data_IF_163531197771
#
_entry.id   IF_163531197771
#
_cell.length_a   1.000
_cell.length_b   1.000
_cell.length_c   1.000
_cell.angle_alpha   90.00
_cell.angle_beta   90.00
_cell.angle_gamma   90.00
#
_symmetry.space_group_name_H-M   'P 1'
#
loop_
_entity.id
_entity.type
_entity.pdbx_description
1 polymer ?
#
# COMPACT_ATOMS: atom_id res chain seq x y z
N UNK A 1 -14.99 1.40 2.97
CA UNK A 1 -13.66 1.87 2.23
C UNK A 1 -13.02 0.92 2.06
N UNK A 2 -11.84 1.53 1.13
CA UNK A 2 -11.03 0.96 0.31
C UNK A 2 -9.56 0.50 0.91
N UNK A 3 -9.02 -0.55 0.75
CA UNK A 3 -7.91 -1.26 1.54
C UNK A 3 -6.64 -1.04 0.16
N UNK A 4 -5.71 -0.88 0.05
CA UNK A 4 -4.82 -0.43 -1.15
C UNK A 4 -3.47 -0.95 -0.84
N UNK A 5 -3.27 -1.55 0.26
CA UNK A 5 -2.30 -2.08 0.67
C UNK A 5 -2.25 -3.04 1.69
N UNK A 6 -1.84 -4.88 1.38
CA UNK A 6 -2.29 -5.53 2.05
C UNK A 6 -1.63 -6.87 1.54
N UNK A 7 -0.83 -7.14 2.79
CA UNK A 7 -0.13 -8.67 2.24
C UNK A 7 -1.04 -10.51 2.60
N UNK A 8 -2.11 -10.35 2.09
CA UNK A 8 -3.45 -11.36 2.44
C UNK A 8 -3.17 -12.52 1.20
N UNK A 9 -2.51 -12.63 0.04
CA UNK A 9 -1.87 -13.86 -0.56
C UNK A 9 -1.35 -14.82 0.60
N UNK A 10 -1.73 -16.05 0.69
CA UNK A 10 -0.97 -17.44 1.30
C UNK A 10 0.31 -17.41 1.03
N UNK A 11 1.39 -17.98 1.79
CA UNK A 11 2.12 -18.06 2.12
C UNK A 11 3.06 -17.57 1.13
N UNK A 12 3.43 -16.35 0.07
CA UNK A 12 4.15 -15.84 -0.92
C UNK A 12 4.91 -14.80 -0.23
N UNK A 13 4.96 -14.32 0.87
CA UNK A 13 5.88 -13.06 1.03
C UNK A 13 5.99 -13.59 3.00
N UNK A 14 5.80 -12.19 3.44
CA UNK A 14 5.74 -12.18 5.24
C UNK A 14 4.49 -11.90 6.06
N UNK A 15 3.22 -12.09 5.19
CA UNK A 15 2.04 -12.28 4.96
C UNK A 15 1.14 -12.87 5.68
N UNK A 16 0.18 -13.37 5.31
CA UNK A 16 -0.45 -14.62 5.23
C UNK A 16 -0.19 -15.81 5.51
N UNK A 17 -0.07 -16.78 5.99
CA UNK A 17 1.06 -17.95 6.01
C UNK A 17 0.60 -19.09 5.20
N UNK A 18 -0.87 -19.16 5.25
CA UNK A 18 -1.66 -20.01 4.85
C UNK A 18 -3.20 -19.57 4.18
N UNK A 19 -4.10 -20.09 3.56
CA UNK A 19 -5.12 -19.81 2.98
C UNK A 19 -6.23 -19.80 4.42
N UNK A 20 -5.81 -20.17 5.73
CA UNK A 20 -6.98 -20.30 6.31
C UNK A 20 -6.73 -18.74 7.14
N UNK A 21 -5.60 -18.41 7.23
CA UNK A 21 -5.14 -16.83 7.97
C UNK A 21 -5.49 -16.25 6.93
N UNK A 22 -5.05 -16.20 5.52
CA UNK A 22 -5.67 -15.58 4.73
C UNK A 22 -7.53 -15.08 4.40
N UNK A 23 -8.45 -15.71 5.00
CA UNK A 23 -9.59 -15.90 4.80
C UNK A 23 -10.14 -14.88 6.43
N UNK A 24 -9.19 -15.55 7.27
CA UNK A 24 -9.18 -14.80 8.84
C UNK A 24 -9.16 -13.23 8.52
N UNK A 25 -8.03 -13.10 7.88
CA UNK A 25 -7.85 -11.43 7.36
C UNK A 25 -9.27 -10.74 6.54
N UNK A 26 -9.28 -11.61 5.37
CA UNK A 26 -10.83 -11.08 5.11
C UNK A 26 -11.54 -10.65 5.56
N UNK A 27 -11.93 -11.90 6.52
CA UNK A 27 -13.29 -11.74 7.38
C UNK A 27 -13.12 -10.61 8.59
N UNK A 28 -12.15 -10.41 8.71
CA UNK A 28 -11.63 -9.07 9.60
C UNK A 28 -11.63 -7.71 8.62
N UNK A 29 -11.53 -7.99 7.79
CA UNK A 29 -11.22 -6.68 6.75
C UNK A 29 -12.94 -6.24 6.73
N UNK A 30 -14.05 -7.34 6.03
CA UNK A 30 -15.13 -7.43 5.98
C UNK A 30 -15.55 -6.33 7.11
N UNK A 31 -16.04 -7.18 7.81
CA UNK A 31 -16.44 -6.41 9.44
C UNK A 31 -15.96 -4.97 10.34
N UNK A 32 -14.64 -4.27 9.67
CA UNK A 32 -14.13 -3.51 10.09
C UNK A 32 -14.89 -2.43 8.61
N UNK A 33 -15.79 -3.08 7.83
CA UNK A 33 -16.23 -2.29 6.98
C UNK A 33 -15.55 -1.69 5.52
N UNK A 34 -13.93 -2.78 5.26
CA UNK A 34 -14.06 -2.63 4.09
C UNK A 34 -14.39 -3.53 3.06
N UNK A 35 -14.73 -3.21 2.21
CA UNK A 35 -15.44 -3.40 0.72
C UNK A 35 -14.39 -3.45 -0.10
N UNK A 36 -13.71 -2.98 -0.37
CA UNK A 36 -12.43 -3.68 -1.95
C UNK A 36 -11.18 -3.27 -1.20
N UNK A 37 -10.02 -4.71 -1.61
CA UNK A 37 -9.22 -5.02 -1.01
C UNK A 37 -8.01 -5.07 -1.87
N UNK A 38 -7.11 -4.54 -2.33
CA UNK A 38 -6.21 -4.85 -2.71
C UNK A 38 -4.54 -5.73 -2.26
N UNK A 39 -4.65 -7.00 -2.89
CA UNK A 39 -3.19 -7.54 -2.21
C UNK A 39 -2.27 -7.05 -3.15
N UNK A 40 -1.16 -6.65 -1.78
CA UNK A 40 0.09 -6.02 -2.35
C UNK A 40 1.25 -6.92 -2.15
N UNK A 41 0.97 -7.73 -2.29
CA UNK A 41 2.61 -8.81 -2.00
C UNK A 41 4.04 -7.69 -2.00
N UNK A 42 4.79 -8.78 -1.50
CA UNK A 42 6.28 -8.08 -1.68
C UNK A 42 6.64 -8.61 -3.06
N UNK A 43 7.29 -7.82 -4.08
CA UNK A 43 8.40 -7.93 -4.82
C UNK A 43 9.82 -7.38 -4.24
N UNK A 44 10.41 -8.08 -4.03
CA UNK A 44 11.77 -7.77 -3.18
C UNK A 44 12.74 -9.14 -3.67
N UNK A 45 13.55 -8.21 -5.23
CA UNK A 45 14.36 -9.26 -5.63
C UNK A 45 15.32 -10.17 -4.67
N UNK A 46 15.95 -11.47 -4.69
CA UNK A 46 16.49 -11.89 -4.59
C UNK A 46 15.96 -12.49 -2.90
N UNK A 47 14.75 -12.09 -2.30
CA UNK A 47 13.98 -12.11 -1.24
C UNK A 47 12.55 -13.07 -2.12
N UNK A 48 11.51 -12.10 -2.22
CA UNK A 48 10.26 -12.14 -2.79
C UNK A 48 10.47 -12.33 -3.93
N UNK A 49 10.66 -13.04 -4.82
CA UNK A 49 10.60 -13.31 -6.37
C UNK A 49 9.05 -13.51 -7.36
N UNK A 50 8.74 -12.74 -6.28
CA UNK A 50 6.73 -12.79 -7.25
C UNK A 50 6.71 -12.31 -8.51
N UNK A 51 6.05 -13.05 -9.41
CA UNK A 51 5.45 -12.46 -10.55
C UNK A 51 4.40 -12.03 -10.91
N UNK A 52 4.17 -11.13 -11.85
CA UNK A 52 2.61 -10.57 -12.04
C UNK A 52 1.80 -11.78 -12.40
N UNK A 53 1.65 -12.59 -13.47
CA UNK A 53 1.42 -13.72 -13.96
C UNK A 53 0.86 -14.61 -12.75
N UNK A 54 2.54 -14.67 -11.63
CA UNK A 54 1.45 -15.65 -10.19
C UNK A 54 0.64 -14.82 -9.60
N UNK A 55 0.97 -13.73 -8.99
CA UNK A 55 0.06 -13.25 -8.53
C UNK A 55 -1.36 -13.07 -8.63
N UNK A 56 -1.62 -13.22 -10.09
CA UNK A 56 -2.65 -13.29 -10.81
C UNK A 56 -3.74 -14.23 -10.93
N UNK A 57 -2.90 -15.63 -10.88
CA UNK A 57 -3.24 -16.96 -10.62
C UNK A 57 -3.13 -17.15 -8.75
N UNK A 58 -2.98 -16.86 -7.82
CA UNK A 58 -2.97 -16.58 -6.28
C UNK A 58 -4.12 -15.66 -6.41
N UNK A 59 -4.42 -14.74 -6.72
CA UNK A 59 -5.79 -13.76 -5.92
C UNK A 59 -7.25 -14.53 -6.87
N UNK A 60 -7.14 -15.02 -8.02
CA UNK A 60 -8.19 -15.42 -8.65
C UNK A 60 -8.52 -16.81 -7.52
N UNK A 61 -7.37 -18.03 -7.29
CA UNK A 61 -7.45 -18.73 -6.02
C UNK A 61 -8.05 -18.25 -5.01
N UNK A 62 -7.84 -16.99 -4.31
CA UNK A 62 -8.53 -16.48 -2.67
C UNK A 62 -9.59 -15.56 -3.06
N UNK A 63 -10.13 -15.40 -4.67
CA UNK A 63 -11.37 -14.86 -4.57
C UNK A 63 -12.58 -15.95 -4.62
N UNK A 64 -11.84 -16.94 -5.07
CA UNK A 64 -12.92 -18.48 -5.10
C UNK A 64 -13.29 -19.01 -3.55
N UNK A 65 -12.13 -19.11 -2.66
CA UNK A 65 -11.91 -19.57 -1.90
C UNK A 65 -12.58 -18.30 -0.78
N UNK A 66 -13.03 -17.13 -0.99
CA UNK A 66 -13.50 -16.07 0.12
C UNK A 66 -15.25 -16.21 -0.59
N UNK A 67 -15.00 -16.35 -1.64
CA UNK A 67 -16.52 -16.86 -2.30
C UNK A 67 -17.41 -18.12 -1.42
N UNK A 68 -16.65 -19.32 -1.29
CA UNK A 68 -16.90 -20.40 -0.90
C UNK A 68 -17.50 -20.16 0.94
N UNK A 69 -16.20 -18.99 1.22
CA UNK A 69 -16.45 -19.04 2.84
C UNK A 69 -17.44 -17.78 3.22
N UNK A 70 -18.36 -17.35 1.89
CA UNK A 70 -19.12 -16.12 2.51
C UNK A 70 -18.65 -14.68 2.75
N UNK A 71 -17.71 -14.52 2.14
CA UNK A 71 -16.82 -13.42 2.28
C UNK A 71 -17.14 -12.41 0.95
N UNK A 72 -18.24 -11.21 1.04
CA UNK A 72 -18.59 -10.34 0.66
C UNK A 72 -17.25 -9.21 -0.16
N UNK A 73 -15.88 -9.41 -0.26
CA UNK A 73 -15.30 -8.19 -0.49
C UNK A 73 -15.14 -8.46 -2.03
N UNK A 74 -15.00 -7.17 -2.36
CA UNK A 74 -14.10 -7.06 -3.76
C UNK A 74 -12.53 -7.15 -3.60
N UNK A 75 -11.89 -8.34 -4.39
CA UNK A 75 -10.28 -8.63 -4.02
C UNK A 75 -9.86 -8.19 -5.26
N UNK A 76 -8.46 -7.32 -5.87
CA UNK A 76 -7.72 -7.49 -6.54
C UNK A 76 -5.85 -7.54 -6.14
N UNK A 77 -5.31 -7.79 -7.28
CA UNK A 77 -3.92 -7.64 -7.23
C UNK A 77 -2.96 -6.87 -7.87
N UNK A 78 -1.71 -6.21 -7.01
CA UNK A 78 -1.00 -5.16 -7.42
C UNK A 78 0.27 -6.20 -6.80
N UNK A 79 1.53 -4.96 -6.25
CA UNK A 79 3.11 -5.67 -5.64
C UNK A 79 3.13 -4.40 -4.91
N UNK A 80 3.67 -4.40 -3.53
CA UNK A 80 4.47 -3.93 -3.06
C UNK A 80 5.99 -4.21 -3.13
N UNK A 81 6.91 -2.84 -4.37
CA UNK A 81 7.59 -3.50 -5.02
C UNK A 81 8.92 -2.84 -4.26
N UNK A 82 10.15 -3.07 -3.51
CA UNK A 82 11.48 -2.78 -3.16
C UNK A 82 11.54 -1.91 -4.02
N UNK A 83 12.06 -0.83 -3.49
CA UNK A 83 13.41 -0.12 -4.71
C UNK A 83 14.88 -0.81 -4.87
N UNK A 84 14.54 -1.07 -5.73
CA UNK A 84 16.38 -1.48 -6.39
C UNK A 84 16.81 -1.15 -7.68
N UNK A 85 17.57 -1.27 -8.25
CA UNK A 85 18.15 -0.78 -9.46
C UNK A 85 17.91 -1.90 -10.39
N UNK A 86 17.53 -3.25 -10.48
CA UNK A 86 17.24 -3.80 -11.10
C UNK A 86 15.29 -4.24 -11.31
N UNK A 87 14.73 -3.40 -10.77
CA UNK A 87 13.56 -2.97 -11.36
C UNK A 87 13.54 -1.83 -12.58
N UNK A 88 14.69 -1.42 -13.14
CA UNK A 88 14.86 -0.99 -14.06
C UNK A 88 14.11 -1.70 -15.65
N UNK A 89 14.36 -3.06 -15.54
CA UNK A 89 14.75 -4.18 -16.40
C UNK A 89 13.66 -4.86 -16.31
N UNK A 90 12.82 -4.93 -14.91
CA UNK A 90 11.36 -5.17 -14.98
C UNK A 90 10.63 -3.73 -15.67
N UNK A 91 10.47 -2.86 -15.20
CA UNK A 91 9.80 -1.70 -15.69
C UNK A 91 9.99 -1.86 -17.37
N UNK A 92 10.91 -1.74 -17.70
CA UNK A 92 11.04 -1.93 -19.77
C UNK A 92 10.88 -3.22 -19.83
N UNK A 93 10.47 -4.50 -19.01
CA UNK A 93 9.91 -5.57 -19.58
C UNK A 93 8.38 -5.75 -19.69
N UNK A 94 7.94 -4.49 -18.86
CA UNK A 94 6.44 -4.35 -19.14
C UNK A 94 5.55 -5.37 -17.62
N UNK A 95 7.15 -6.10 -16.67
CA UNK A 95 6.63 -7.03 -15.64
C UNK A 95 5.97 -6.76 -14.60
N UNK A 96 6.00 -5.22 -14.36
CA UNK A 96 6.14 -4.59 -12.53
C UNK A 96 4.10 -4.92 -12.82
N UNK A 97 3.62 -5.63 -11.61
CA UNK A 97 1.82 -5.18 -11.50
C UNK A 97 1.95 -3.71 -10.98
N UNK A 98 1.19 -3.00 -11.43
CA UNK A 98 0.28 -1.22 -11.12
C UNK A 98 -0.64 -1.54 -10.16
N UNK A 99 -0.55 -0.52 -9.26
CA UNK A 99 -1.52 -0.60 -8.03
C UNK A 99 -2.71 0.11 -9.08
N UNK A 100 -2.44 0.77 -10.23
CA UNK A 100 -3.75 1.39 -10.99
C UNK A 100 -3.32 2.35 -11.76
N UNK A 101 -3.76 2.75 -12.92
CA UNK A 101 -3.62 4.08 -13.55
C UNK A 101 -4.41 5.11 -13.41
N UNK A 102 -4.44 6.85 -13.59
CA UNK A 102 -5.17 7.77 -13.62
C UNK A 102 -4.58 8.27 -14.60
N UNK A 103 -5.45 9.11 -15.79
CA UNK A 103 -4.58 9.90 -17.24
C UNK A 103 -3.72 9.43 -17.32
N UNK A 104 -3.52 8.27 -17.64
CA UNK A 104 -2.54 7.33 -18.37
C UNK A 104 -1.11 7.31 -17.52
N UNK A 105 -1.24 7.67 -16.49
CA UNK A 105 -0.36 7.29 -15.38
C UNK A 105 -0.27 5.97 -15.00
N UNK A 106 0.54 5.25 -14.80
CA UNK A 106 0.58 3.83 -14.08
C UNK A 106 1.26 4.36 -12.63
N UNK A 107 0.55 3.84 -11.36
CA UNK A 107 1.24 4.25 -10.32
C UNK A 107 1.46 3.01 -9.75
N UNK A 108 2.69 2.80 -9.15
CA UNK A 108 3.48 1.89 -8.72
C UNK A 108 3.82 2.02 -6.91
N UNK A 109 3.51 0.63 -5.91
CA UNK A 109 3.38 1.28 -4.85
C UNK A 109 5.35 0.50 -4.27
N UNK A 110 5.96 1.90 -4.59
CA UNK A 110 7.51 1.42 -4.33
C UNK A 110 7.70 1.86 -2.97
N UNK A 111 8.36 0.61 -2.04
CA UNK A 111 8.74 0.72 -1.27
C UNK A 111 10.35 0.91 -0.72
N UNK A 112 10.73 2.07 0.09
CA UNK A 112 11.95 2.06 0.24
C UNK A 112 12.31 1.60 1.52
N UNK A 113 13.73 0.82 1.80
CA UNK A 113 14.39 -0.08 2.67
C UNK A 113 14.01 0.82 4.27
N UNK A 114 13.14 -0.08 5.11
CA UNK A 114 12.67 0.27 6.13
C UNK A 114 14.23 1.34 7.00
N UNK A 115 15.22 1.00 7.14
CA UNK A 115 16.77 1.12 7.57
C UNK A 115 17.03 2.89 7.17
N UNK A 116 16.67 3.00 5.46
CA UNK A 116 17.63 3.97 5.17
C UNK A 116 16.81 4.38 3.96
N UNK A 117 16.99 5.81 3.32
CA UNK A 117 16.87 6.38 2.07
C UNK A 117 17.50 6.05 1.20
N UNK A 118 17.40 5.11 0.29
CA UNK A 118 18.68 4.42 -0.86
C UNK A 118 19.49 5.63 -1.68
N UNK A 119 20.82 5.77 -1.55
CA UNK A 119 21.47 6.64 -2.68
C UNK A 119 21.35 6.63 -3.73
N UNK A 120 20.89 7.70 -4.74
CA UNK A 120 20.06 7.87 -5.60
C UNK A 120 18.49 7.21 -6.18
N UNK A 121 18.06 7.77 -4.95
CA UNK A 121 17.19 7.27 -5.20
C UNK A 121 15.69 8.56 -5.92
N UNK A 122 16.17 9.55 -5.93
CA UNK A 122 15.85 10.67 -6.63
C UNK A 122 16.09 10.64 -8.43
N UNK A 123 16.98 10.10 -8.39
CA UNK A 123 17.07 9.44 -9.96
C UNK A 123 16.72 8.62 -10.16
N UNK A 124 16.24 7.69 -9.73
CA UNK A 124 15.70 6.61 -9.86
C UNK A 124 13.91 6.78 -10.13
N UNK A 125 13.49 7.88 -9.26
CA UNK A 125 12.28 8.17 -9.38
C UNK A 125 11.87 9.16 -10.47
N UNK A 126 12.80 10.00 -10.78
CA UNK A 126 12.55 10.83 -12.02
C UNK A 126 12.97 9.88 -13.17
N UNK A 127 13.84 8.71 -13.37
CA UNK A 127 13.80 8.00 -14.28
C UNK A 127 12.49 7.28 -14.65
N UNK A 128 11.42 6.35 -13.64
CA UNK A 128 10.40 6.15 -13.46
C UNK A 128 9.20 7.20 -14.18
N UNK A 129 8.97 8.18 -13.59
CA UNK A 129 8.28 10.01 -14.13
C UNK A 129 8.48 9.44 -15.84
N UNK A 130 9.67 9.77 -16.14
CA UNK A 130 9.94 9.50 -18.27
C UNK A 130 9.14 8.62 -18.59
N UNK A 131 9.05 7.12 -17.84
CA UNK A 131 8.15 6.39 -17.83
C UNK A 131 6.58 6.36 -17.75
N UNK A 132 5.98 7.46 -17.51
CA UNK A 132 4.97 7.41 -17.05
C UNK A 132 4.21 6.31 -16.04
N UNK A 133 5.58 6.42 -15.18
CA UNK A 133 5.11 5.77 -13.95
C UNK A 133 4.97 6.87 -12.85
N UNK A 134 4.25 7.15 -11.80
CA UNK A 134 4.50 8.03 -10.66
C UNK A 134 4.42 6.93 -9.34
N UNK A 135 5.23 6.82 -8.34
CA UNK A 135 5.65 6.57 -7.18
C UNK A 135 4.82 6.67 -6.09
N UNK A 136 4.43 5.94 -5.56
CA UNK A 136 3.60 5.81 -4.22
C UNK A 136 4.79 5.20 -2.91
N UNK A 137 5.06 6.25 -2.59
CA UNK A 137 5.18 5.69 -1.15
C UNK A 137 4.75 5.29 0.31
N UNK A 138 4.82 3.88 0.36
CA UNK A 138 4.38 3.23 1.23
C UNK A 138 4.85 3.67 2.74
N UNK A 139 4.02 3.97 3.59
CA UNK A 139 4.85 3.66 5.23
C UNK A 139 5.88 4.72 5.21
N UNK A 140 6.07 5.95 4.61
CA UNK A 140 7.13 6.95 5.01
C UNK A 140 7.45 7.06 6.29
N UNK A 141 6.34 7.12 6.91
CA UNK A 141 6.67 7.23 8.56
C UNK A 141 7.44 6.32 9.66
N UNK A 142 7.58 5.00 9.01
CA UNK A 142 8.39 3.94 9.33
C UNK A 142 9.57 3.87 9.36
N UNK A 143 9.64 4.76 8.11
CA UNK A 143 11.37 4.71 7.31
C UNK A 143 12.48 5.57 8.48
N UNK A 144 13.50 4.59 8.75
CA UNK A 144 14.12 5.51 9.93
C UNK A 144 14.94 6.88 9.73
N UNK A 145 15.68 6.67 8.10
CA UNK A 145 16.03 8.51 7.72
C UNK A 145 14.90 9.19 7.75
N UNK A 146 14.22 8.84 7.33
CA UNK A 146 12.69 9.72 7.27
C UNK A 146 12.30 10.40 9.03
N UNK A 147 12.25 9.36 9.64
CA UNK A 147 12.46 9.78 11.16
C UNK A 147 13.02 10.64 11.92
N UNK A 148 14.43 10.30 11.27
CA UNK A 148 15.52 11.36 12.28
C UNK A 148 15.33 12.54 11.21
N UNK A 149 15.00 12.83 9.44
CA UNK A 149 15.09 14.11 8.99
C UNK A 149 14.01 13.58 8.12
N UNK A 150 13.24 14.41 8.26
CA UNK A 150 11.54 14.81 8.14
C UNK A 150 11.98 15.34 6.31
N UNK A 151 12.94 16.24 6.00
CA UNK A 151 13.03 16.55 4.79
C UNK A 151 13.31 16.08 3.55
N UNK A 152 13.01 14.65 3.96
CA UNK A 152 13.49 13.88 2.68
C UNK A 152 11.48 13.50 1.86
N UNK A 153 10.62 13.77 3.22
CA UNK A 153 9.09 13.57 2.78
C UNK A 153 8.74 14.93 1.83
N UNK A 154 9.46 15.99 2.03
CA UNK A 154 9.28 17.38 1.22
C UNK A 154 10.52 16.80 -0.42
N UNK A 155 11.22 16.27 -0.07
CA UNK A 155 12.17 16.19 -1.74
C UNK A 155 11.37 14.97 -2.13
N UNK A 156 10.54 13.77 -1.53
CA UNK A 156 10.05 13.12 -2.35
C UNK A 156 8.78 13.66 -3.13
N UNK A 157 8.32 14.51 -2.35
CA UNK A 157 7.02 14.92 -2.88
C UNK A 157 7.54 15.72 -3.60
N UNK A 158 8.54 17.06 -4.42
CA UNK A 158 8.67 17.73 -5.05
C UNK A 158 9.37 17.22 -6.20
N UNK A 159 9.64 15.50 -6.03
CA UNK A 159 9.67 14.79 -7.41
C UNK A 159 8.71 13.67 -7.40
N UNK A 160 7.28 14.19 -6.97
CA UNK A 160 6.09 13.83 -7.48
C UNK A 160 5.42 13.04 -6.99
N UNK A 161 6.09 12.25 -5.88
CA UNK A 161 5.25 11.16 -5.75
C UNK A 161 4.18 11.27 -4.80
N UNK A 162 3.85 10.34 -4.09
CA UNK A 162 2.45 10.35 -3.40
C UNK A 162 2.82 9.34 -2.57
N UNK A 163 2.19 9.70 -1.15
CA UNK A 163 2.21 8.97 0.50
C UNK A 163 1.20 8.36 0.66
N UNK A 164 1.12 7.04 1.22
CA UNK A 164 0.15 6.24 1.70
C UNK A 164 0.85 6.32 3.04
N UNK A 165 0.14 6.50 4.33
CA UNK A 165 0.38 6.15 5.23
C UNK A 165 -0.13 4.73 6.12
N UNK A 166 -0.02 4.29 7.13
CA UNK A 166 -0.47 2.84 7.19
C UNK A 166 -1.31 3.60 8.60
N UNK A 167 -2.63 2.84 8.51
CA UNK A 167 -3.58 3.09 9.22
C UNK A 167 -3.25 2.71 11.00
N UNK A 168 -2.55 1.98 11.44
CA UNK A 168 -1.99 1.77 12.84
C UNK A 168 -0.50 2.23 13.28
N UNK A 169 0.14 3.05 11.97
CA UNK A 169 1.16 4.12 12.77
C UNK A 169 0.36 5.17 12.96
N UNK A 170 -1.05 6.33 12.79
CA UNK A 170 -1.95 7.24 13.23
C UNK A 170 -2.27 6.88 14.12
N UNK A 171 -2.68 5.28 14.45
CA UNK A 171 -3.26 5.07 16.10
C UNK A 171 -1.79 4.77 17.09
N UNK A 172 -0.69 4.52 16.60
CA UNK A 172 0.41 4.68 17.41
C UNK A 172 0.92 3.57 18.08
N UNK A 173 0.94 2.47 16.80
CA UNK A 173 1.01 0.62 17.01
C UNK A 173 2.38 1.34 16.49
N UNK A 174 3.28 1.78 15.87
CA UNK A 174 4.65 1.80 15.37
C UNK A 174 5.35 3.19 16.12
N UNK A 175 4.73 3.50 17.44
CA UNK A 175 5.66 4.43 18.48
C UNK A 175 5.33 5.71 17.82
N UNK A 176 6.06 6.61 19.15
CA UNK A 176 5.44 8.02 19.21
C UNK A 176 5.67 8.64 17.96
N UNK A 177 7.03 8.95 17.02
CA UNK A 177 7.85 8.93 16.11
C UNK A 177 6.80 8.81 14.44
N UNK A 178 6.54 7.81 14.99
CA UNK A 178 5.90 7.26 13.64
C UNK A 178 4.47 7.95 13.53
N UNK A 179 4.05 8.08 14.67
CA UNK A 179 2.70 8.62 14.89
C UNK A 179 2.82 10.10 14.59
N UNK A 180 3.77 10.64 15.59
CA UNK A 180 4.09 12.39 15.27
C UNK A 180 3.83 12.31 13.69
N UNK A 181 4.89 11.96 12.58
CA UNK A 181 4.94 12.45 11.67
C UNK A 181 3.84 11.74 10.45
N UNK A 182 2.97 10.76 11.04
CA UNK A 182 1.87 10.57 10.14
C UNK A 182 0.62 11.91 11.02
N UNK A 183 0.63 12.63 11.83
CA UNK A 183 -0.08 13.44 12.41
C UNK A 183 0.73 14.93 11.54
N UNK A 184 1.96 15.11 11.25
CA UNK A 184 2.32 16.51 10.94
C UNK A 184 1.98 16.32 9.33
N UNK A 185 2.18 15.20 8.98
CA UNK A 185 1.49 14.90 7.35
C UNK A 185 0.18 15.17 6.79
N UNK A 186 -0.52 14.15 7.95
CA UNK A 186 -1.92 14.82 7.24
C UNK A 186 -2.44 15.98 7.73
N UNK A 187 -2.04 16.41 8.98
CA UNK A 187 -2.04 18.54 9.13
C UNK A 187 -1.75 18.95 7.94
N UNK A 188 -0.40 18.66 6.86
CA UNK A 188 -0.07 19.31 6.24
C UNK A 188 -0.84 18.88 4.29
N UNK A 189 -1.49 18.27 4.69
CA UNK A 189 -2.40 17.74 3.24
C UNK A 189 -0.89 16.86 2.31
N UNK A 190 -0.27 16.15 3.12
CA UNK A 190 0.84 15.30 2.44
C UNK A 190 0.58 13.79 1.82
N UNK A 191 -0.74 13.19 2.65
CA UNK A 191 -1.18 12.06 2.79
C UNK A 191 -1.55 12.05 1.33
N UNK A 192 -2.22 11.13 0.45
CA UNK A 192 -3.02 10.83 -0.39
C UNK A 192 -3.66 9.32 -0.22
N UNK A 193 -3.42 8.36 0.56
CA UNK A 193 -4.23 7.80 1.05
C UNK A 193 -3.68 6.75 2.06
N UNK A 194 -4.53 6.36 2.75
CA UNK A 194 -4.69 5.54 4.09
C UNK A 194 -4.80 4.40 3.52
N UNK A 195 -3.63 2.94 4.38
CA UNK A 195 -4.48 1.41 3.91
C UNK A 195 -3.47 0.87 5.65
N UNK A 196 -3.89 -0.52 5.44
CA UNK A 196 -3.49 -0.78 7.06
C UNK A 196 -2.09 -1.54 6.80
N UNK A 197 -1.63 -2.16 5.85
CA UNK A 197 -0.85 -2.71 5.09
C UNK A 197 -0.86 -4.22 6.19
N UNK A 198 -1.47 -4.91 6.17
CA UNK A 198 -1.98 -6.01 6.95
C UNK A 198 -1.43 -6.98 6.87
N UNK A 199 -0.62 -8.14 7.71
CA UNK A 199 0.28 -9.47 7.69
C UNK A 199 -0.61 -10.79 8.29
N UNK A 200 -1.40 -9.85 9.08
CA UNK A 200 -1.40 -11.34 10.45
C UNK A 200 -2.53 -10.41 11.11
N UNK A 201 -3.44 -11.93 11.72
CA UNK A 201 -4.71 -11.51 12.53
C UNK A 201 -4.57 -10.84 13.46
N UNK A 202 -3.26 -10.83 14.25
CA UNK A 202 -3.02 -10.62 15.78
C UNK A 202 -2.56 -9.35 16.08
N UNK A 203 -1.00 -9.12 14.93
CA UNK A 203 -0.45 -8.30 15.17
C UNK A 203 -0.43 -7.11 14.14
N UNK A 204 -0.95 -7.32 12.73
CA UNK A 204 -0.98 -6.65 11.65
C UNK A 204 -2.26 -6.94 11.24
N UNK A 205 -3.64 -6.57 11.82
CA UNK A 205 -5.23 -6.90 11.32
C UNK A 205 -5.58 -5.82 10.31
N UNK A 206 -5.80 -6.05 9.21
CA UNK A 206 -6.71 -4.65 8.31
C UNK A 206 -7.82 -4.71 9.01
N UNK A 207 -7.23 -3.26 9.51
CA UNK A 207 -8.42 -2.39 10.16
C UNK A 207 -8.14 -0.86 10.00
N UNK A 208 -9.21 -0.11 9.20
CA UNK A 208 -9.02 0.86 9.16
C UNK A 208 -10.29 2.15 9.55
N UNK A 209 -11.16 1.33 10.39
CA UNK A 209 -12.25 2.37 10.96
C UNK A 209 -11.76 3.61 12.00
N UNK A 210 -11.04 3.10 12.95
CA UNK A 210 -10.32 3.78 13.88
C UNK A 210 -9.57 4.70 13.46
N UNK A 211 -8.81 4.49 12.54
CA UNK A 211 -7.71 5.47 11.72
C UNK A 211 -8.49 6.29 11.08
N UNK A 212 -9.63 6.28 10.38
CA UNK A 212 -10.54 6.93 9.38
C UNK A 212 -11.50 7.49 10.24
N UNK A 213 -11.30 7.62 11.87
CA UNK A 213 -12.01 8.31 13.29
C UNK A 213 -11.29 9.34 13.09
N UNK A 214 -10.21 8.73 13.44
CA UNK A 214 -8.83 9.27 14.01
C UNK A 214 -8.84 10.79 13.28
N UNK A 215 -8.43 10.06 11.82
CA UNK A 215 -8.14 11.17 10.87
C UNK A 215 -9.40 12.36 10.64
N UNK A 216 -10.88 11.93 10.58
CA UNK A 216 -11.76 12.61 10.81
C UNK A 216 -11.61 13.90 12.00
N UNK A 217 -11.48 13.44 13.24
CA UNK A 217 -11.27 14.19 14.29
C UNK A 217 -10.23 15.73 14.28
N UNK A 218 -8.97 14.97 13.62
CA UNK A 218 -8.15 15.57 13.37
C UNK A 218 -7.69 16.71 12.37
N UNK A 219 -8.82 16.49 10.76
CA UNK A 219 -8.50 16.86 9.92
C UNK A 219 -9.83 17.24 8.91
N UNK A 220 -10.74 16.78 9.21
CA UNK A 220 -12.12 16.87 8.90
C UNK A 220 -12.63 15.80 8.22
N UNK A 221 -13.96 15.19 8.06
CA UNK A 221 -14.77 13.57 7.50
C UNK A 221 -13.81 14.27 5.99
N UNK A 222 -14.78 14.92 5.12
CA UNK A 222 -14.42 15.50 3.79
C UNK A 222 -13.11 14.35 3.24
N UNK A 223 -12.09 15.08 4.19
CA UNK A 223 -10.46 14.98 3.57
C UNK A 223 -10.44 13.37 4.02
N UNK A 224 -10.80 12.86 5.43
CA UNK A 224 -10.81 11.22 5.69
C UNK A 224 -11.94 10.66 4.73
N UNK A 225 -12.63 11.14 3.81
CA UNK A 225 -13.40 10.39 2.80
C UNK A 225 -12.42 10.28 1.73
N UNK A 226 -11.51 11.48 1.71
CA UNK A 226 -10.93 11.51 0.18
C UNK A 226 -9.77 10.23 0.53
N UNK A 227 -9.36 9.68 1.84
CA UNK A 227 -7.50 9.16 1.84
C UNK A 227 -8.33 7.71 1.93
N UNK A 228 -9.60 7.62 2.96
CA UNK A 228 -10.33 6.15 2.90
C UNK A 228 -10.74 5.80 1.72
N UNK A 229 -11.74 6.30 1.00
CA UNK A 229 -12.18 5.98 -0.23
C UNK A 229 -12.25 6.27 -1.22
N UNK A 230 -12.23 7.64 -1.39
CA UNK A 230 -12.58 8.63 -3.09
C UNK A 230 -10.76 8.12 -3.70
N UNK A 231 -10.11 8.75 -3.47
CA UNK A 231 -8.50 8.59 -3.63
C UNK A 231 -8.55 6.92 -3.82
N UNK A 232 -8.51 6.42 -3.07
CA UNK A 232 -7.85 4.60 -3.30
C UNK A 232 -8.92 4.07 -4.19
N UNK A 233 -10.48 4.32 -4.49
CA UNK A 233 -11.33 4.11 -5.48
C UNK A 233 -10.64 4.34 -6.80
N UNK A 234 -10.71 5.50 -6.96
CA UNK A 234 -10.23 6.04 -8.17
C UNK A 234 -9.22 5.61 -8.90
N UNK A 235 -7.97 4.94 -7.68
CA UNK A 235 -6.89 4.81 -8.35
C UNK A 235 -6.71 3.30 -9.05
N UNK A 236 -7.74 2.59 -7.78
CA UNK A 236 -7.79 1.04 -8.33
C UNK A 236 -9.16 0.66 -8.68
N UNK A 237 -9.86 1.33 -9.47
CA UNK A 237 -10.90 1.26 -10.49
C UNK A 237 -10.85 0.45 -11.43
N UNK A 238 -9.73 0.51 -12.09
CA UNK A 238 -9.56 -0.56 -13.26
C UNK A 238 -8.91 -2.03 -13.08
N UNK A 239 -8.78 -2.26 -11.80
CA UNK A 239 -8.27 -3.31 -10.97
C UNK A 239 -9.60 -3.78 -10.90
N UNK A 240 -10.92 -3.88 -10.17
CA UNK A 240 -12.37 -4.66 -9.68
C UNK A 240 -12.76 -4.58 -11.31
N UNK A 241 -12.66 -3.85 -12.43
CA UNK A 241 -14.01 -3.79 -13.49
C UNK A 241 -13.65 -5.18 -14.49
N UNK A 242 -13.80 -5.80 -13.69
CA UNK A 242 -13.81 -7.61 -14.76
C UNK A 242 -14.45 -8.05 -14.39
#
# INVERSE_FOLDING_TARGET
MFDIHSHILPGIDDGAKDLNESLALLKIAQDDGITHMVATPHIHIGRFNNSAKALNNDIDVLKQEAFNAGIDLKLAVAAEVRLDIELMAMVMAGQLPFIGALDSVNYLLLELPHSHVPQGYDKFINWLSKQNIKAIIPHPERNRDIQANPFYIERLKQLGCDFQLTASSIEGAWGDTAKAISIDMLQKGLVSYVASDAHSVKRRPPLLSNAKRLVTDLIGELEAQHLFVNNPQRLTESLFDE
#
